data_IF_348931065150
#
_entry.id   IF_348931065150
#
_cell.length_a   1.000
_cell.length_b   1.000
_cell.length_c   1.000
_cell.angle_alpha   90.00
_cell.angle_beta   90.00
_cell.angle_gamma   90.00
#
_symmetry.space_group_name_H-M   'P 1'
#
loop_
_entity.id
_entity.type
_entity.pdbx_description
1 polymer ?
#
# COMPACT_ATOMS: atom_id res chain seq x y z
N UNK A 1 -18.59 12.83 8.46
CA UNK A 1 -18.25 11.85 9.77
C UNK A 1 -18.73 10.51 9.39
N UNK A 2 -18.40 10.01 10.38
CA UNK A 2 -19.29 8.37 9.71
C UNK A 2 -20.70 8.44 10.65
N UNK A 3 -21.35 9.14 11.28
CA UNK A 3 -22.48 9.33 11.61
C UNK A 3 -23.06 10.28 11.17
N UNK A 4 -24.01 10.27 10.43
CA UNK A 4 -25.23 10.99 10.17
C UNK A 4 -25.75 12.11 11.37
N UNK A 5 -25.31 13.30 11.72
CA UNK A 5 -25.92 14.06 12.63
C UNK A 5 -27.34 14.73 12.50
N UNK A 6 -27.88 14.47 11.23
CA UNK A 6 -29.39 14.60 11.31
C UNK A 6 -30.49 13.46 11.75
N UNK A 7 -29.45 11.86 11.68
CA UNK A 7 -30.96 11.31 12.23
C UNK A 7 -30.54 11.05 13.48
N UNK A 8 -32.08 11.29 14.38
CA UNK A 8 -32.40 11.31 15.50
C UNK A 8 -31.61 10.08 16.94
N UNK A 9 -31.63 9.12 16.03
CA UNK A 9 -31.33 7.82 16.46
C UNK A 9 -30.00 8.02 16.47
N UNK A 10 -29.45 8.49 15.24
CA UNK A 10 -27.54 8.18 15.19
C UNK A 10 -26.74 9.56 16.15
N UNK A 11 -27.83 10.57 16.06
CA UNK A 11 -26.92 11.83 16.33
C UNK A 11 -25.74 11.88 17.49
N UNK A 12 -26.00 10.98 18.53
CA UNK A 12 -25.62 10.61 19.64
C UNK A 12 -24.36 9.87 20.00
N UNK A 13 -24.28 9.06 18.43
CA UNK A 13 -23.24 7.57 18.09
C UNK A 13 -21.70 8.40 18.08
N UNK A 14 -21.09 8.02 18.54
CA UNK A 14 -19.32 8.15 18.40
C UNK A 14 -19.04 7.68 17.00
N UNK A 15 -18.54 9.02 16.31
CA UNK A 15 -17.99 8.95 15.27
C UNK A 15 -16.62 7.65 14.66
N UNK A 16 -16.09 6.69 15.91
CA UNK A 16 -15.40 5.90 15.90
C UNK A 16 -15.72 5.14 16.59
N UNK A 17 -16.42 3.92 15.97
CA UNK A 17 -17.19 2.37 17.46
C UNK A 17 -16.37 1.69 16.36
N UNK A 18 -15.31 1.10 16.05
CA UNK A 18 -14.40 0.42 15.62
C UNK A 18 -12.70 0.32 15.90
N UNK A 19 -12.63 -0.92 16.12
CA UNK A 19 -11.18 -1.13 16.10
C UNK A 19 -10.23 -0.51 15.01
N UNK A 20 -9.62 0.70 15.42
CA UNK A 20 -8.54 1.43 14.24
C UNK A 20 -7.55 0.75 14.70
N UNK A 21 -7.11 0.07 13.09
CA UNK A 21 -6.41 -0.13 12.86
C UNK A 21 -5.15 1.05 12.14
N UNK A 22 -3.85 0.84 11.44
CA UNK A 22 -3.46 2.06 10.46
C UNK A 22 -3.77 2.00 9.26
N UNK A 23 -4.36 1.26 8.61
CA UNK A 23 -5.34 1.19 7.54
C UNK A 23 -6.58 1.97 7.48
N UNK A 24 -7.14 1.89 8.34
CA UNK A 24 -8.43 3.04 8.80
C UNK A 24 -8.04 4.43 9.42
N UNK A 25 -6.82 4.58 9.71
CA UNK A 25 -6.10 5.95 10.51
C UNK A 25 -6.33 6.65 9.25
N UNK A 26 -5.73 6.55 8.30
CA UNK A 26 -5.72 8.08 7.42
C UNK A 26 -7.24 8.18 6.69
N UNK A 27 -8.52 7.27 6.61
CA UNK A 27 -9.75 7.93 6.22
C UNK A 27 -10.28 8.88 7.36
N UNK A 28 -9.99 8.46 8.38
CA UNK A 28 -10.52 9.33 10.13
C UNK A 28 -9.54 10.14 9.74
N UNK A 29 -8.57 11.02 9.38
CA UNK A 29 -7.83 11.69 9.38
C UNK A 29 -8.15 12.81 8.32
N UNK A 30 -8.23 11.62 7.08
CA UNK A 30 -8.98 12.57 5.92
C UNK A 30 -10.07 13.19 6.20
N UNK A 31 -11.41 12.31 6.60
CA UNK A 31 -12.55 12.90 7.04
C UNK A 31 -12.55 13.96 7.73
N UNK A 32 -11.71 14.22 8.93
CA UNK A 32 -11.61 15.06 9.86
C UNK A 32 -11.07 16.10 9.55
N UNK A 33 -9.79 16.36 8.26
CA UNK A 33 -9.84 17.61 7.56
C UNK A 33 -10.69 18.24 6.98
N UNK A 34 -11.68 17.34 6.23
CA UNK A 34 -12.12 18.06 5.55
C UNK A 34 -13.36 18.78 6.10
N UNK A 35 -14.45 17.77 6.97
CA UNK A 35 -14.74 18.70 7.81
C UNK A 35 -14.59 20.30 9.11
N UNK A 36 -13.46 19.60 9.67
CA UNK A 36 -12.99 20.42 10.65
C UNK A 36 -11.75 21.41 10.16
N UNK A 37 -10.78 21.53 9.37
CA UNK A 37 -10.32 21.99 8.74
C UNK A 37 -9.03 21.39 9.40
N UNK A 38 -7.76 22.17 9.32
CA UNK A 38 -6.01 21.59 9.57
C UNK A 38 -5.72 21.46 10.91
N UNK A 39 -6.17 23.27 11.35
CA UNK A 39 -5.87 23.11 13.09
C UNK A 39 -6.81 22.20 13.83
N UNK A 40 -7.82 21.80 13.57
CA UNK A 40 -8.78 20.82 14.89
C UNK A 40 -8.00 19.89 14.54
N UNK A 41 -7.64 18.98 12.80
CA UNK A 41 -7.17 18.10 12.93
C UNK A 41 -5.32 17.58 13.27
N UNK A 42 -4.73 18.98 13.27
CA UNK A 42 -3.28 18.41 14.17
C UNK A 42 -4.00 18.48 15.47
N UNK A 43 -4.52 19.29 16.04
CA UNK A 43 -4.98 19.43 17.53
C UNK A 43 -5.40 17.16 18.03
N UNK A 44 -6.29 17.05 17.05
CA UNK A 44 -6.91 15.16 16.76
C UNK A 44 -5.81 14.60 17.21
N UNK A 45 -5.04 14.50 15.72
CA UNK A 45 -3.40 13.84 15.83
C UNK A 45 -2.54 13.75 17.28
N UNK A 46 -2.70 14.83 17.73
CA UNK A 46 -1.54 15.02 18.69
C UNK A 46 -2.40 14.67 20.21
N UNK A 47 -3.67 14.31 20.20
CA UNK A 47 -4.65 13.38 21.51
C UNK A 47 -4.77 12.06 20.92
N UNK A 48 -4.70 11.82 19.78
CA UNK A 48 -4.60 10.15 19.53
C UNK A 48 -3.11 10.05 19.67
N UNK A 49 -1.84 10.61 19.09
CA UNK A 49 -0.61 9.92 19.76
C UNK A 49 -0.64 9.95 20.81
N UNK A 50 -1.14 11.05 21.81
CA UNK A 50 -0.64 11.33 23.52
C UNK A 50 -1.55 9.90 24.30
N UNK A 51 -2.51 9.79 23.21
CA UNK A 51 -3.53 8.50 23.76
C UNK A 51 -3.02 7.28 23.56
N UNK A 52 -2.13 6.89 22.03
CA UNK A 52 -1.49 6.10 21.94
C UNK A 52 -0.42 5.45 22.98
N UNK A 53 0.43 6.43 23.20
CA UNK A 53 1.58 6.43 23.93
C UNK A 53 0.78 5.64 25.56
N UNK A 54 0.14 6.97 25.88
CA UNK A 54 0.11 6.41 27.61
C UNK A 54 -0.43 4.68 27.41
N UNK A 55 -2.06 4.43 27.00
CA UNK A 55 -2.24 3.08 27.00
C UNK A 55 -0.89 1.97 26.58
N UNK A 56 -0.50 2.57 25.79
CA UNK A 56 0.64 1.15 25.15
C UNK A 56 1.61 0.95 26.40
N UNK A 57 1.99 2.10 27.16
CA UNK A 57 2.54 2.24 28.46
C UNK A 57 1.94 1.50 29.33
N UNK A 58 0.99 1.75 29.78
CA UNK A 58 -0.25 1.09 30.70
C UNK A 58 -0.55 -0.36 30.21
N UNK A 59 -0.54 -0.41 28.87
CA UNK A 59 -1.45 -2.13 29.10
C UNK A 59 0.53 -3.33 29.05
N UNK A 60 1.50 -2.51 29.20
CA UNK A 60 3.06 -3.37 29.79
C UNK A 60 2.86 -4.38 28.72
N UNK A 61 2.51 -4.21 27.62
CA UNK A 61 2.51 -5.49 26.35
C UNK A 61 4.26 -5.87 26.56
N UNK A 62 4.18 -7.06 26.17
CA UNK A 62 6.33 -7.57 25.99
C UNK A 62 5.81 -8.31 25.57
N UNK A 63 7.08 -8.70 24.59
CA UNK A 63 7.45 -9.82 23.81
C UNK A 63 8.12 -10.40 24.64
N UNK A 64 8.07 -12.41 24.70
CA UNK A 64 8.30 -13.67 25.07
C UNK A 64 8.86 -14.31 23.91
N UNK A 65 9.84 -15.16 23.96
CA UNK A 65 9.88 -16.23 22.78
C UNK A 65 8.94 -17.13 23.11
N UNK A 66 8.45 -17.39 23.87
CA UNK A 66 7.10 -18.11 23.94
C UNK A 66 5.84 -17.88 23.39
N UNK A 67 5.65 -16.75 22.96
CA UNK A 67 4.56 -16.12 22.25
C UNK A 67 4.53 -16.45 20.82
N UNK A 68 6.09 -16.82 20.46
CA UNK A 68 5.83 -17.53 18.64
C UNK A 68 5.91 -18.50 18.82
N UNK A 69 4.41 -18.79 18.76
CA UNK A 69 3.52 -20.54 19.12
C UNK A 69 3.89 -20.96 17.45
N UNK A 70 4.36 -22.37 17.72
CA UNK A 70 4.78 -23.08 17.08
C UNK A 70 3.04 -23.89 16.10
N UNK A 71 2.79 -23.76 14.96
CA UNK A 71 1.23 -24.73 14.97
C UNK A 71 1.54 -26.05 15.03
N UNK A 72 0.54 -26.73 15.91
CA UNK A 72 1.14 -27.96 15.86
C UNK A 72 0.77 -29.29 14.44
N UNK A 73 0.19 -28.44 13.33
CA UNK A 73 0.13 -28.98 11.90
C UNK A 73 1.62 -29.46 11.19
N UNK A 74 2.34 -28.24 11.76
CA UNK A 74 3.85 -28.30 10.84
C UNK A 74 4.30 -29.69 10.48
N UNK A 75 4.29 -30.26 11.31
CA UNK A 75 5.63 -31.47 11.02
C UNK A 75 4.75 -32.54 9.87
N UNK A 76 3.34 -32.73 9.68
CA UNK A 76 2.69 -33.26 9.04
C UNK A 76 2.37 -32.69 7.71
N UNK A 77 2.01 -31.39 7.59
CA UNK A 77 2.44 -30.61 6.39
C UNK A 77 4.21 -31.10 5.70
N UNK A 78 5.02 -30.82 6.65
CA UNK A 78 6.60 -31.05 5.78
C UNK A 78 6.72 -32.56 5.73
N UNK A 79 6.01 -33.89 6.26
CA UNK A 79 6.20 -34.67 5.90
C UNK A 79 5.46 -35.19 4.76
N UNK A 80 4.23 -34.29 4.06
CA UNK A 80 3.42 -34.17 2.91
C UNK A 80 4.60 -33.44 2.17
N UNK A 81 5.00 -32.29 2.08
CA UNK A 81 5.34 -32.10 0.99
C UNK A 81 7.08 -32.77 0.39
N UNK A 82 7.52 -33.44 1.56
CA UNK A 82 8.87 -34.50 1.66
C UNK A 82 8.63 -35.73 0.67
N UNK A 83 7.02 -35.90 1.09
CA UNK A 83 6.52 -37.07 -0.12
C UNK A 83 6.35 -36.72 -1.47
N UNK A 84 5.55 -35.60 -1.61
CA UNK A 84 5.17 -34.73 -3.27
C UNK A 84 6.77 -34.74 -3.47
N UNK A 85 7.92 -33.91 -3.42
CA UNK A 85 9.37 -33.77 -3.81
C UNK A 85 9.69 -35.52 -4.15
N UNK A 86 9.84 -36.13 -3.37
CA UNK A 86 10.41 -37.30 -3.57
C UNK A 86 9.52 -38.53 -4.68
N UNK A 87 8.64 -37.80 -4.83
CA UNK A 87 7.78 -38.13 -5.84
C UNK A 87 7.98 -37.70 -7.28
N UNK A 88 8.54 -36.70 -7.36
CA UNK A 88 8.65 -35.82 -8.44
C UNK A 88 10.33 -35.69 -8.78
N UNK A 89 11.24 -36.12 -7.41
CA UNK A 89 12.62 -36.72 -7.97
C UNK A 89 12.59 -38.34 -8.82
N UNK A 90 11.69 -38.97 -7.94
CA UNK A 90 11.82 -40.12 -8.79
C UNK A 90 11.33 -40.53 -10.41
N UNK A 91 10.23 -39.52 -10.28
CA UNK A 91 10.21 -39.13 -11.95
C UNK A 91 11.37 -38.88 -12.87
N UNK A 92 12.09 -37.62 -12.36
CA UNK A 92 13.16 -37.30 -12.81
C UNK A 92 14.09 -38.48 -13.03
N UNK A 93 14.40 -39.09 -12.21
CA UNK A 93 15.25 -40.64 -11.90
C UNK A 93 14.80 -41.57 -12.98
N UNK A 94 13.76 -41.13 -13.30
CA UNK A 94 12.88 -42.09 -14.81
C UNK A 94 13.21 -41.92 -15.61
N UNK A 95 13.34 -40.65 -15.65
CA UNK A 95 13.40 -39.64 -17.28
C UNK A 95 12.03 -39.62 -18.36
N UNK A 96 11.12 -38.89 -17.29
CA UNK A 96 10.31 -38.58 -17.04
C UNK A 96 9.72 -37.43 -17.64
N UNK A 97 10.55 -36.40 -16.57
CA UNK A 97 10.80 -34.74 -16.82
C UNK A 97 11.97 -34.56 -17.05
N UNK A 98 12.08 -33.40 -17.34
CA UNK A 98 12.89 -32.07 -17.57
C UNK A 98 13.86 -31.98 -16.24
N UNK A 99 15.09 -31.55 -16.29
CA UNK A 99 15.61 -30.91 -15.02
C UNK A 99 14.76 -29.44 -14.63
N UNK A 100 14.51 -28.58 -15.71
CA UNK A 100 13.68 -27.71 -14.84
C UNK A 100 12.27 -27.70 -14.82
N UNK A 101 11.60 -28.84 -15.70
CA UNK A 101 10.13 -29.17 -15.08
C UNK A 101 10.69 -29.81 -13.64
N UNK A 102 11.28 -30.76 -13.12
CA UNK A 102 11.34 -30.79 -11.54
C UNK A 102 12.19 -29.86 -10.99
N UNK A 103 12.63 -28.63 -11.28
CA UNK A 103 13.13 -27.58 -10.22
C UNK A 103 11.98 -26.69 -9.96
N UNK A 104 11.17 -26.30 -11.38
CA UNK A 104 9.69 -25.39 -11.23
C UNK A 104 9.05 -26.24 -10.31
N UNK A 105 8.97 -27.95 -10.42
CA UNK A 105 8.23 -28.71 -9.52
C UNK A 105 8.19 -28.70 -8.00
N UNK A 106 9.48 -28.86 -7.72
CA UNK A 106 10.07 -28.68 -6.40
C UNK A 106 9.87 -27.19 -5.43
N UNK A 107 10.59 -26.29 -6.50
CA UNK A 107 9.66 -24.96 -5.90
C UNK A 107 8.40 -24.55 -6.05
N UNK A 108 7.40 -24.99 -6.57
CA UNK A 108 6.12 -25.31 -6.36
C UNK A 108 5.63 -25.29 -5.17
N UNK A 109 5.98 -26.93 -4.89
CA UNK A 109 5.46 -27.99 -3.69
C UNK A 109 6.15 -26.88 -2.71
N UNK A 110 7.23 -26.59 -2.55
CA UNK A 110 7.20 -25.43 -1.23
C UNK A 110 6.91 -24.20 -0.87
N UNK A 111 6.59 -24.02 -2.11
CA UNK A 111 5.85 -22.51 -1.69
C UNK A 111 4.42 -22.87 -1.24
N UNK A 112 3.97 -23.59 -1.90
CA UNK A 112 2.66 -24.11 -1.56
C UNK A 112 2.29 -24.53 0.18
N UNK A 113 3.28 -25.51 0.44
CA UNK A 113 3.68 -25.60 1.53
C UNK A 113 3.98 -24.77 2.82
N UNK A 114 4.94 -23.56 2.49
CA UNK A 114 5.14 -22.34 3.00
C UNK A 114 3.57 -21.62 3.17
N UNK A 115 2.86 -21.28 2.07
CA UNK A 115 1.63 -20.80 2.19
C UNK A 115 0.48 -21.71 3.55
N UNK A 116 0.61 -23.05 3.03
CA UNK A 116 -0.16 -24.05 4.09
C UNK A 116 0.19 -23.67 5.73
N UNK A 117 1.64 -23.68 5.59
CA UNK A 117 1.75 -23.42 6.99
C UNK A 117 1.78 -22.21 7.57
N UNK A 118 1.99 -20.76 6.74
CA UNK A 118 1.86 -19.38 7.12
C UNK A 118 -0.16 -19.54 7.36
N UNK A 119 -1.08 -19.91 6.69
CA UNK A 119 -2.15 -20.22 6.88
C UNK A 119 -2.67 -20.67 8.05
N UNK A 120 -1.96 -22.17 8.47
CA UNK A 120 -1.98 -22.91 9.71
C UNK A 120 -1.70 -22.20 11.02
N UNK A 121 -0.27 -21.20 11.07
CA UNK A 121 -0.04 -20.14 11.80
C UNK A 121 -0.66 -18.84 11.97
N UNK A 122 -1.51 -18.43 11.04
CA UNK A 122 -2.63 -17.57 11.44
C UNK A 122 -3.82 -18.35 12.39
N UNK A 123 -4.26 -19.38 11.85
CA UNK A 123 -5.04 -19.75 12.58
C UNK A 123 -5.20 -20.03 13.56
N UNK A 124 -3.58 -20.44 14.17
CA UNK A 124 -3.58 -20.90 15.08
C UNK A 124 -2.88 -19.93 16.27
N UNK A 125 -2.79 -18.67 16.18
CA UNK A 125 -2.67 -17.46 16.64
C UNK A 125 -3.78 -16.78 17.26
N UNK A 126 -3.12 -17.27 18.66
CA UNK A 126 -4.47 -16.08 19.25
C UNK A 126 -4.65 -14.62 19.03
N UNK A 127 -5.57 -14.25 19.77
CA UNK A 127 -5.83 -12.75 19.57
C UNK A 127 -5.30 -11.66 20.09
N UNK A 128 -5.08 -12.49 21.53
CA UNK A 128 -4.15 -11.95 22.63
C UNK A 128 -2.66 -11.83 22.59
N UNK A 129 -2.33 -12.98 21.66
CA UNK A 129 -0.95 -12.83 21.75
C UNK A 129 -0.13 -11.53 21.33
N UNK A 130 0.42 -10.91 21.98
CA UNK A 130 1.11 -9.56 21.93
C UNK A 130 1.78 -9.67 20.47
N UNK A 131 2.56 -10.27 19.64
CA UNK A 131 3.13 -10.59 18.14
C UNK A 131 2.04 -10.52 17.44
N UNK A 132 1.21 -10.86 17.58
CA UNK A 132 -0.17 -11.23 16.69
C UNK A 132 -1.17 -10.09 17.13
N UNK A 133 -1.27 -9.18 17.89
CA UNK A 133 -1.59 -7.97 18.09
C UNK A 133 -1.12 -6.48 17.59
N UNK A 134 0.72 -6.86 17.66
CA UNK A 134 1.69 -5.88 16.89
C UNK A 134 1.47 -5.66 15.86
N UNK A 135 1.11 -7.14 15.24
CA UNK A 135 1.11 -7.02 13.38
C UNK A 135 -0.29 -7.03 12.98
N UNK A 136 -1.37 -7.28 13.75
CA UNK A 136 -2.68 -7.43 13.12
C UNK A 136 -3.27 -5.44 13.26
N UNK A 137 -2.63 -4.67 14.35
CA UNK A 137 -2.66 -3.10 14.49
C UNK A 137 -1.97 -2.23 12.96
N UNK A 138 -1.36 -3.31 12.72
CA UNK A 138 0.35 -2.71 11.61
C UNK A 138 0.72 -2.03 11.69
N UNK A 139 1.08 -1.44 13.97
CA UNK A 139 2.11 -0.54 14.75
C UNK A 139 3.60 -1.22 14.13
N UNK A 140 3.54 -2.63 14.16
CA UNK A 140 4.94 -3.45 14.00
C UNK A 140 5.01 -4.50 13.82
N UNK A 141 6.01 -4.82 12.73
CA UNK A 141 5.33 -6.47 11.96
C UNK A 141 4.79 -6.61 11.09
N UNK A 142 5.08 -8.17 10.39
CA UNK A 142 3.92 -8.22 9.18
C UNK A 142 4.08 -9.99 9.79
N UNK A 143 2.70 -10.58 8.81
CA UNK A 143 2.69 -12.23 8.94
C UNK A 143 3.89 -13.12 8.39
N UNK A 144 4.54 -12.18 6.93
CA UNK A 144 5.37 -13.00 6.96
C UNK A 144 6.91 -13.13 7.53
N UNK A 145 7.01 -11.85 8.56
CA UNK A 145 8.04 -11.86 9.68
C UNK A 145 7.53 -12.87 11.29
N UNK A 146 6.44 -13.03 11.30
CA UNK A 146 5.79 -13.65 12.40
C UNK A 146 5.98 -15.24 11.95
N UNK A 147 6.23 -15.63 10.68
CA UNK A 147 5.97 -16.89 9.67
C UNK A 147 7.29 -17.38 10.01
N UNK A 148 8.54 -16.53 9.68
CA UNK A 148 10.00 -16.49 9.99
C UNK A 148 10.21 -16.74 11.79
N UNK A 149 9.62 -16.90 12.52
CA UNK A 149 9.83 -16.58 13.54
C UNK A 149 9.22 -18.35 14.39
N UNK A 150 7.70 -18.49 14.05
CA UNK A 150 7.11 -19.40 14.70
C UNK A 150 6.45 -20.69 13.50
N UNK A 151 6.53 -20.18 12.24
CA UNK A 151 6.19 -20.54 11.01
C UNK A 151 7.50 -21.87 10.58
N UNK A 152 7.63 -21.43 8.98
CA UNK A 152 8.73 -21.95 8.66
C UNK A 152 9.26 -20.66 7.51
N UNK A 153 10.96 -20.38 7.74
CA UNK A 153 11.43 -19.25 6.95
C UNK A 153 11.42 -19.41 4.91
N UNK A 154 11.40 -21.02 4.65
CA UNK A 154 11.19 -21.09 3.09
C UNK A 154 12.14 -20.90 2.28
N UNK A 155 11.75 -20.96 1.18
CA UNK A 155 12.88 -20.85 -0.18
C UNK A 155 13.64 -19.13 0.06
N UNK A 156 14.65 -19.92 -0.06
CA UNK A 156 15.67 -18.45 -0.35
C UNK A 156 16.35 -18.08 -1.62
N UNK A 157 16.08 -16.93 -2.32
CA UNK A 157 17.13 -17.00 -3.59
C UNK A 157 18.76 -16.40 -3.07
N UNK A 158 19.04 -17.34 -3.95
CA UNK A 158 20.64 -16.72 -4.14
C UNK A 158 20.88 -15.34 -4.39
N UNK A 159 22.75 -15.46 -4.63
CA UNK A 159 22.94 -13.71 -5.07
C UNK A 159 23.05 -13.46 -6.45
N UNK A 160 22.54 -14.32 -7.01
CA UNK A 160 22.33 -14.39 -8.76
C UNK A 160 20.69 -14.46 -8.90
N UNK A 161 19.79 -14.26 -7.79
CA UNK A 161 18.36 -13.97 -8.10
C UNK A 161 17.72 -15.31 -8.02
N UNK A 162 18.53 -16.58 -8.35
CA UNK A 162 17.90 -18.28 -8.43
C UNK A 162 17.30 -18.42 -7.03
N UNK A 163 16.44 -18.86 -7.04
CA UNK A 163 15.86 -19.70 -5.60
C UNK A 163 16.41 -21.18 -5.54
N UNK A 164 16.79 -20.62 -4.36
CA UNK A 164 17.59 -22.50 -3.83
C UNK A 164 16.48 -23.68 -3.57
N UNK A 165 16.26 -25.21 -4.43
CA UNK A 165 15.87 -25.85 -4.06
C UNK A 165 15.56 -26.31 -2.95
N UNK A 166 16.48 -26.41 -2.17
CA UNK A 166 16.53 -26.76 -0.79
C UNK A 166 15.86 -25.84 -0.01
N UNK A 167 14.68 -25.75 0.86
CA UNK A 167 14.09 -24.95 2.15
C UNK A 167 14.36 -25.05 3.25
N UNK A 168 14.34 -23.83 3.74
CA UNK A 168 15.07 -23.58 5.20
C UNK A 168 13.49 -24.27 6.01
N UNK A 169 13.09 -24.93 6.94
CA UNK A 169 12.09 -25.53 7.30
C UNK A 169 12.30 -25.39 8.49
N UNK A 170 13.13 -25.18 9.32
CA UNK A 170 13.27 -24.77 10.64
C UNK A 170 12.95 -23.08 10.47
N UNK A 171 12.53 -22.85 12.39
CA UNK A 171 11.79 -21.34 11.99
C UNK A 171 13.07 -20.56 13.13
N UNK A 172 13.01 -19.76 13.07
CA UNK A 172 14.23 -19.17 14.40
C UNK A 172 13.86 -19.25 15.84
N UNK A 173 12.32 -19.77 16.48
CA UNK A 173 12.54 -19.93 17.22
C UNK A 173 13.08 -21.43 17.85
N UNK A 174 12.87 -22.53 16.86
CA UNK A 174 13.98 -23.81 16.93
C UNK A 174 15.16 -23.46 16.61
N UNK A 175 15.43 -23.20 16.28
CA UNK A 175 16.72 -22.83 15.98
C UNK A 175 17.10 -23.25 14.64
N UNK A 176 18.22 -22.88 13.43
CA UNK A 176 18.48 -23.39 12.68
C UNK A 176 19.23 -24.37 12.13
N UNK A 177 19.68 -25.26 11.33
CA UNK A 177 20.88 -26.30 11.65
C UNK A 177 21.87 -25.88 10.56
N UNK A 178 23.01 -26.19 10.85
CA UNK A 178 24.11 -25.85 9.95
C UNK A 178 24.12 -25.30 8.55
N UNK A 179 23.61 -26.10 8.04
CA UNK A 179 23.49 -26.08 6.86
C UNK A 179 22.15 -25.00 6.14
N UNK A 180 21.07 -24.76 7.13
CA UNK A 180 20.15 -24.17 6.76
C UNK A 180 20.52 -22.28 7.44
N UNK A 181 21.42 -22.20 8.40
CA UNK A 181 21.72 -21.22 9.03
C UNK A 181 22.53 -20.92 7.52
N UNK A 182 23.72 -21.45 7.15
CA UNK A 182 24.76 -21.05 5.77
C UNK A 182 23.58 -21.00 4.46
N UNK A 183 22.69 -21.25 4.23
CA UNK A 183 21.94 -21.10 2.63
C UNK A 183 21.45 -19.78 3.54
N UNK A 184 21.06 -19.38 4.72
CA UNK A 184 20.14 -17.96 5.01
C UNK A 184 20.72 -16.62 4.99
N UNK A 185 22.21 -17.41 5.51
CA UNK A 185 22.95 -16.29 5.41
C UNK A 185 23.86 -15.41 4.07
N UNK A 186 23.70 -16.19 2.92
CA UNK A 186 23.35 -16.14 1.88
C UNK A 186 22.52 -14.77 1.17
N UNK A 187 21.30 -15.44 1.52
CA UNK A 187 20.27 -14.26 1.39
C UNK A 187 20.36 -13.11 2.53
N UNK A 188 20.75 -13.32 3.62
CA UNK A 188 21.07 -11.78 4.39
C UNK A 188 22.05 -10.96 3.79
N UNK A 189 23.71 -11.44 3.31
CA UNK A 189 23.90 -11.05 1.80
C UNK A 189 23.40 -10.50 1.17
N UNK A 190 22.62 -11.09 0.33
CA UNK A 190 21.93 -10.15 -1.08
C UNK A 190 21.35 -8.80 -0.39
N UNK A 191 20.41 -9.31 0.70
CA UNK A 191 19.94 -7.97 0.93
C UNK A 191 20.43 -6.90 1.33
N UNK A 192 21.71 -7.07 2.02
CA UNK A 192 22.60 -6.11 2.07
C UNK A 192 23.02 -5.29 1.04
N UNK A 193 23.83 -6.07 0.33
CA UNK A 193 24.44 -5.38 -0.93
C UNK A 193 23.11 -5.00 -1.91
N UNK A 194 21.94 -5.09 -1.94
CA UNK A 194 20.34 -4.85 -2.59
C UNK A 194 20.82 -3.79 -1.98
N UNK A 195 20.15 -3.38 -1.01
CA UNK A 195 20.07 -2.22 -0.10
C UNK A 195 20.99 -1.09 -0.57
N UNK A 196 22.02 -1.63 -0.46
CA UNK A 196 23.74 -0.41 -0.70
C UNK A 196 23.38 -0.04 -2.25
N UNK A 197 23.00 -0.50 -3.31
CA UNK A 197 22.96 -0.54 -4.35
C UNK A 197 22.02 0.27 -4.65
N UNK A 198 20.56 0.20 -4.38
CA UNK A 198 19.03 0.80 -4.47
C UNK A 198 19.48 2.13 -3.72
N UNK A 199 20.09 2.28 -3.01
CA UNK A 199 20.52 3.60 -2.29
C UNK A 199 20.74 4.56 -3.61
N UNK A 200 22.24 4.18 -3.65
CA UNK A 200 22.70 4.64 -5.09
C UNK A 200 22.03 4.99 -6.38
N UNK A 201 20.73 4.37 -6.94
CA UNK A 201 20.06 4.39 -7.72
C UNK A 201 18.84 5.19 -7.56
N UNK A 202 18.13 5.03 -5.88
CA UNK A 202 17.55 6.14 -5.67
C UNK A 202 17.57 7.41 -5.81
N UNK A 203 18.76 7.64 -4.94
CA UNK A 203 19.52 8.66 -4.92
C UNK A 203 19.99 9.76 -6.33
N UNK A 204 20.18 8.94 -7.18
CA UNK A 204 20.53 9.64 -8.46
C UNK A 204 18.98 9.38 -8.94
N UNK A 205 17.66 9.06 -9.08
CA UNK A 205 16.72 9.14 -9.22
C UNK A 205 16.31 10.28 -9.01
N UNK A 206 16.19 10.53 -7.57
CA UNK A 206 15.90 11.71 -6.87
C UNK A 206 16.79 12.82 -7.33
N UNK A 207 17.90 12.99 -7.64
CA UNK A 207 18.57 14.13 -8.38
C UNK A 207 17.80 14.53 -9.60
N UNK A 208 17.54 13.59 -10.44
CA UNK A 208 17.45 14.09 -11.86
C UNK A 208 15.61 14.36 -12.08
N UNK A 209 15.08 14.05 -10.53
CA UNK A 209 13.84 14.51 -10.68
C UNK A 209 13.68 16.25 -10.09
N UNK A 210 15.04 15.95 -9.06
CA UNK A 210 14.73 17.29 -8.45
C UNK A 210 15.59 18.45 -9.78
N UNK A 211 16.67 18.05 -10.59
CA UNK A 211 17.05 18.71 -11.57
C UNK A 211 16.07 19.33 -12.63
N UNK A 212 15.43 18.45 -13.01
CA UNK A 212 13.67 18.75 -13.86
C UNK A 212 12.68 19.49 -13.18
N UNK A 213 12.18 19.13 -12.20
CA UNK A 213 11.35 19.90 -11.51
C UNK A 213 11.60 21.22 -11.02
N UNK A 214 12.98 21.53 -10.62
CA UNK A 214 13.32 22.90 -10.51
C UNK A 214 12.68 24.42 -11.36
N UNK A 215 12.65 23.84 -12.15
CA UNK A 215 12.02 25.23 -13.15
C UNK A 215 10.74 25.18 -13.00
N UNK A 216 9.76 24.27 -12.55
CA UNK A 216 8.20 24.05 -12.50
C UNK A 216 7.82 25.07 -11.64
N UNK A 217 7.83 26.57 -11.77
CA UNK A 217 7.66 27.35 -10.77
C UNK A 217 6.16 28.11 -10.99
N UNK A 218 5.30 28.68 -10.74
CA UNK A 218 4.36 29.31 -10.95
C UNK A 218 4.39 30.54 -10.72
N UNK A 219 3.96 30.82 -12.38
CA UNK A 219 4.54 32.27 -12.92
C UNK A 219 3.48 33.21 -12.79
N UNK A 220 2.31 32.74 -13.23
CA UNK A 220 1.01 33.66 -13.08
C UNK A 220 -0.46 33.00 -13.03
N UNK A 221 -0.97 33.26 -12.45
CA UNK A 221 -2.38 33.07 -12.31
C UNK A 221 -3.18 32.02 -12.93
N UNK A 222 -3.05 32.64 -14.05
CA UNK A 222 -3.89 31.81 -15.81
C UNK A 222 -2.86 32.01 -17.10
N UNK A 223 -2.40 30.83 -17.68
CA UNK A 223 -2.39 31.53 -19.18
C UNK A 223 -3.17 31.27 -20.48
N UNK A 224 -4.65 31.05 -19.67
CA UNK A 224 -6.03 31.39 -20.84
C UNK A 224 -5.87 30.39 -21.61
N UNK A 225 -5.13 29.15 -21.61
CA UNK A 225 -5.26 27.92 -22.27
C UNK A 225 -6.80 27.63 -22.17
N UNK A 226 -7.17 26.60 -23.61
CA UNK A 226 -8.50 26.19 -23.66
C UNK A 226 -7.96 24.31 -23.60
N UNK A 227 -5.98 24.66 -23.99
CA UNK A 227 -6.30 22.76 -24.02
C UNK A 227 -5.77 22.29 -22.81
N UNK A 228 -6.32 21.12 -22.86
CA UNK A 228 -6.33 20.13 -21.86
C UNK A 228 -6.44 18.89 -22.10
N UNK A 229 -5.95 17.52 -20.81
CA UNK A 229 -5.82 16.45 -20.61
C UNK A 229 -7.34 15.88 -20.67
N UNK A 230 -8.01 14.98 -21.08
CA UNK A 230 -9.31 14.43 -21.04
C UNK A 230 -8.49 12.78 -19.80
N UNK A 231 -9.50 13.21 -18.38
CA UNK A 231 -9.45 13.08 -17.64
C UNK A 231 -10.43 11.37 -17.62
N UNK A 232 -10.04 10.63 -17.24
CA UNK A 232 -11.45 9.14 -16.77
C UNK A 232 -10.44 8.23 -15.88
N UNK A 233 -11.56 7.49 -15.24
CA UNK A 233 -11.08 6.38 -14.76
C UNK A 233 -10.49 5.31 -15.71
N UNK A 234 -9.04 5.24 -14.67
CA UNK A 234 -7.83 4.09 -15.37
C UNK A 234 -8.31 2.62 -14.84
N UNK A 235 -8.09 1.22 -15.88
CA UNK A 235 -8.50 0.37 -15.81
C UNK A 235 -7.55 -0.08 -16.15
N UNK A 236 -6.95 -1.33 -15.39
CA UNK A 236 -5.99 -2.96 -15.83
C UNK A 236 -6.64 -4.07 -15.33
N UNK A 237 -6.81 -5.05 -16.74
CA UNK A 237 -7.31 -6.09 -16.79
C UNK A 237 -8.53 -6.25 -16.18
N UNK A 238 -9.38 -5.39 -16.40
CA UNK A 238 -10.99 -5.09 -15.60
C UNK A 238 -11.02 -4.90 -14.37
N UNK A 239 -10.00 -4.22 -13.60
CA UNK A 239 -9.69 -4.12 -12.44
C UNK A 239 -9.92 -2.13 -12.64
N UNK A 240 -10.79 -1.76 -11.99
CA UNK A 240 -10.19 0.18 -11.54
C UNK A 240 -9.06 -0.10 -10.38
N UNK A 241 -7.94 1.03 -11.22
CA UNK A 241 -6.68 1.10 -10.84
C UNK A 241 -7.08 2.27 -10.23
N UNK A 242 -7.27 3.32 -10.88
CA UNK A 242 -8.01 5.23 -10.19
C UNK A 242 -9.28 5.51 -10.88
N UNK A 243 -10.07 5.78 -9.65
CA UNK A 243 -11.34 6.47 -10.33
C UNK A 243 -11.09 7.34 -10.80
N UNK A 244 -11.97 8.19 -11.42
CA UNK A 244 -12.34 9.53 -11.92
C UNK A 244 -12.39 10.93 -10.64
N UNK A 245 -12.71 10.49 -9.69
CA UNK A 245 -12.68 11.35 -8.49
C UNK A 245 -10.83 11.61 -8.29
N UNK A 246 -10.28 10.68 -8.67
CA UNK A 246 -8.98 10.69 -8.17
C UNK A 246 -8.25 11.35 -9.04
N UNK A 247 -8.27 11.13 -10.50
CA UNK A 247 -7.49 11.74 -11.62
C UNK A 247 -8.50 13.30 -11.66
N UNK A 248 -9.27 13.85 -11.29
CA UNK A 248 -9.34 15.10 -11.64
C UNK A 248 -9.25 15.99 -10.16
N UNK A 249 -9.17 15.11 -8.90
CA UNK A 249 -8.97 16.17 -7.48
C UNK A 249 -7.66 17.26 -7.95
N UNK A 250 -8.19 18.09 -7.76
CA UNK A 250 -7.43 19.74 -7.37
C UNK A 250 -6.97 19.82 -8.74
N UNK A 251 -7.84 19.98 -9.90
CA UNK A 251 -7.96 20.28 -11.24
C UNK A 251 -8.74 21.27 -11.37
N UNK A 252 -8.47 22.12 -12.91
CA UNK A 252 -9.66 22.61 -13.33
C UNK A 252 -10.17 22.52 -14.01
N UNK A 253 -11.30 22.41 -14.81
CA UNK A 253 -11.54 22.23 -16.06
C UNK A 253 -10.85 23.04 -17.21
N UNK A 254 -10.98 22.31 -18.48
CA UNK A 254 -10.32 22.99 -19.66
C UNK A 254 -11.70 24.00 -20.24
N UNK A 255 -12.68 23.51 -20.16
CA UNK A 255 -14.28 23.29 -20.66
C UNK A 255 -14.98 23.50 -20.28
N UNK A 256 -15.94 24.24 -19.81
CA UNK A 256 -17.35 24.49 -18.77
C UNK A 256 -18.00 23.12 -18.91
N UNK A 257 -17.90 22.56 -17.79
CA UNK A 257 -18.50 20.56 -17.90
C UNK A 257 -20.19 21.12 -18.00
N UNK A 258 -20.71 20.18 -18.33
CA UNK A 258 -22.27 20.73 -18.90
C UNK A 258 -22.76 18.91 -18.69
N UNK A 259 -24.19 19.33 -18.03
CA UNK A 259 -24.35 17.58 -17.89
C UNK A 259 -25.42 17.74 -19.34
N UNK A 260 -24.78 16.27 -19.69
CA UNK A 260 -25.29 15.75 -20.91
C UNK A 260 -27.04 16.00 -20.89
N UNK A 261 -27.47 15.58 -19.53
CA UNK A 261 -29.04 14.85 -19.57
C UNK A 261 -29.76 16.56 -19.47
N UNK A 262 -29.52 17.39 -18.97
CA UNK A 262 -30.20 18.21 -18.91
C UNK A 262 -29.82 19.84 -19.91
N UNK A 263 -28.36 19.96 -19.85
CA UNK A 263 -27.76 21.28 -20.73
C UNK A 263 -27.53 21.99 -19.57
N UNK A 264 -27.31 21.81 -18.64
CA UNK A 264 -27.04 22.99 -17.42
C UNK A 264 -25.12 22.70 -17.10
N UNK A 265 -24.54 23.78 -17.24
CA UNK A 265 -23.35 24.16 -16.56
C UNK A 265 -22.44 23.43 -15.15
N UNK A 266 -22.64 22.55 -14.99
CA UNK A 266 -22.16 21.84 -13.46
C UNK A 266 -21.18 22.78 -12.63
N UNK A 267 -20.21 22.43 -13.59
CA UNK A 267 -18.83 23.02 -13.10
C UNK A 267 -18.44 24.08 -14.38
N UNK A 268 -18.06 25.31 -13.79
CA UNK A 268 -16.91 26.74 -14.56
C UNK A 268 -15.86 26.64 -14.68
N UNK A 269 -14.94 26.49 -15.36
CA UNK A 269 -13.74 26.45 -15.66
C UNK A 269 -12.97 27.53 -14.48
N UNK A 270 -13.08 28.03 -13.78
CA UNK A 270 -12.78 28.73 -12.60
C UNK A 270 -12.96 28.07 -11.46
N UNK A 271 -13.68 26.75 -11.17
CA UNK A 271 -14.31 25.58 -10.26
C UNK A 271 -12.99 24.94 -9.98
N UNK A 272 -12.33 24.68 -9.39
CA UNK A 272 -11.52 23.95 -8.78
C UNK A 272 -12.26 22.43 -8.49
N UNK A 273 -12.15 21.54 -9.59
CA UNK A 273 -12.62 19.97 -8.86
C UNK A 273 -12.02 19.33 -7.58
N UNK A 274 -13.31 18.78 -6.85
CA UNK A 274 -12.85 18.25 -5.64
C UNK A 274 -13.56 16.63 -5.98
N UNK A 275 -13.01 15.41 -4.81
CA UNK A 275 -13.55 14.41 -5.22
C UNK A 275 -15.04 14.26 -4.91
N UNK A 276 -15.86 15.15 -4.35
CA UNK A 276 -17.21 15.19 -4.42
C UNK A 276 -18.08 15.52 -5.02
N UNK A 277 -16.95 16.22 -5.82
CA UNK A 277 -17.61 16.65 -7.36
C UNK A 277 -17.62 15.57 -8.39
N UNK A 278 -16.87 14.53 -8.16
CA UNK A 278 -16.64 13.39 -9.34
C UNK A 278 -18.37 12.34 -8.98
N UNK A 279 -18.22 12.77 -7.82
CA UNK A 279 -19.76 12.22 -7.43
C UNK A 279 -21.23 12.23 -8.09
N UNK A 280 -21.09 13.98 -8.30
CA UNK A 280 -22.05 14.66 -8.81
C UNK A 280 -21.97 14.76 -10.81
N UNK A 281 -20.64 14.13 -11.29
CA UNK A 281 -20.24 14.23 -12.28
C UNK A 281 -20.82 12.66 -12.74
N UNK A 282 -20.48 11.37 -12.08
CA UNK A 282 -20.39 10.20 -12.25
C UNK A 282 -22.74 10.06 -12.28
N UNK A 283 -23.65 10.94 -11.21
CA UNK A 283 -24.82 10.88 -11.32
C UNK A 283 -25.59 11.35 -12.78
N UNK A 284 -24.71 12.55 -13.13
CA UNK A 284 -24.98 13.10 -14.43
C UNK A 284 -24.52 12.16 -15.56
N UNK A 285 -23.65 11.02 -15.42
CA UNK A 285 -23.90 10.03 -16.77
C UNK A 285 -22.16 10.71 -17.10
N UNK A 286 -21.27 11.41 -16.79
CA UNK A 286 -20.13 12.00 -17.26
C UNK A 286 -19.01 11.45 -16.68
N UNK A 287 -18.55 10.07 -17.99
CA UNK A 287 -17.09 9.49 -17.22
C UNK A 287 -15.97 10.58 -17.58
N UNK A 288 -16.09 11.19 -18.59
CA UNK A 288 -14.47 12.06 -19.44
C UNK A 288 -15.23 13.44 -19.06
N UNK A 289 -14.38 13.76 -18.41
CA UNK A 289 -13.43 15.52 -18.24
C UNK A 289 -12.29 16.06 -18.62
N UNK A 290 -12.59 16.96 -19.89
CA UNK A 290 -11.39 17.79 -20.34
C UNK A 290 -10.82 18.80 -18.97
N UNK A 291 -9.29 18.46 -18.52
CA UNK A 291 -8.80 18.96 -17.15
C UNK A 291 -7.52 19.50 -17.97
N UNK A 292 -6.80 20.70 -17.41
CA UNK A 292 -6.29 21.60 -17.52
C UNK A 292 -4.84 20.70 -16.78
N UNK A 293 -3.69 20.91 -17.81
CA UNK A 293 -2.62 20.13 -17.34
C UNK A 293 -1.65 21.38 -16.88
N UNK A 294 -0.08 20.92 -16.57
CA UNK A 294 1.08 21.51 -16.55
C UNK A 294 1.81 21.02 -18.29
N UNK A 295 1.62 20.36 -18.59
CA UNK A 295 2.06 19.42 -19.91
C UNK A 295 1.43 20.44 -21.22
N UNK A 296 -0.34 21.10 -20.77
CA UNK A 296 -0.41 21.68 -21.94
C UNK A 296 -0.68 23.53 -21.50
N UNK A 297 0.05 23.74 -20.45
CA UNK A 297 0.07 25.12 -19.91
C UNK A 297 1.13 25.90 -20.91
N UNK A 298 0.51 26.52 -21.65
CA UNK A 298 1.24 28.25 -22.30
C UNK A 298 1.65 29.15 -21.80
N UNK A 299 1.93 29.26 -20.35
CA UNK A 299 2.92 30.18 -19.51
C UNK A 299 3.91 29.62 -20.29
N UNK A 300 5.06 31.37 -20.60
CA UNK A 300 6.15 31.68 -21.29
C UNK A 300 7.25 30.84 -20.54
N UNK A 301 7.78 30.77 -18.97
CA UNK A 301 8.01 30.62 -18.40
C UNK A 301 7.22 29.68 -16.61
N UNK A 302 7.79 28.68 -16.73
CA UNK A 302 7.39 28.08 -15.84
C UNK A 302 6.08 27.64 -15.80
N UNK A 303 4.91 27.28 -15.06
CA UNK A 303 3.67 27.31 -15.40
C UNK A 303 2.69 28.25 -14.49
N UNK A 304 1.31 28.07 -15.24
CA UNK A 304 0.15 28.94 -14.27
C UNK A 304 -0.24 28.50 -13.28
N UNK A 305 -0.74 29.15 -11.83
CA UNK A 305 -1.57 28.24 -11.14
C UNK A 305 -2.97 27.48 -11.42
N UNK A 306 -3.55 28.44 -12.41
CA UNK A 306 -5.07 27.24 -12.99
C UNK A 306 -4.60 25.74 -13.56
N UNK A 307 -2.61 25.32 -14.21
CA UNK A 307 -2.97 24.67 -15.09
C UNK A 307 -2.21 23.17 -14.18
N UNK A 308 -1.42 24.35 -12.59
CA UNK A 308 -0.77 23.36 -11.99
C UNK A 308 -2.10 22.68 -10.54
N UNK A 309 -2.63 23.52 -10.50
CA UNK A 309 -4.13 23.39 -9.75
C UNK A 309 -3.80 23.26 -7.91
N UNK A 310 -4.28 21.76 -7.07
CA UNK A 310 -4.01 22.00 -5.80
C UNK A 310 -2.40 21.95 -5.10
N UNK A 311 -2.58 22.56 -4.50
CA UNK A 311 -0.85 22.27 -3.79
C UNK A 311 -1.59 21.14 -2.53
N UNK A 312 -0.63 19.93 -2.80
CA UNK A 312 -0.71 18.88 -2.31
C UNK A 312 -0.04 19.14 -1.23
N UNK A 313 0.37 19.87 -0.67
CA UNK A 313 1.14 19.90 0.77
C UNK A 313 -0.06 20.37 1.58
N UNK A 314 -0.87 21.33 1.43
CA UNK A 314 -2.03 22.06 2.27
C UNK A 314 -3.29 21.81 1.59
N UNK A 315 -3.61 21.62 0.43
CA UNK A 315 -4.96 21.18 0.32
C UNK A 315 -5.92 22.42 -0.10
N UNK A 316 -4.83 23.20 -0.56
CA UNK A 316 -5.71 24.70 -1.02
C UNK A 316 -5.24 25.43 -2.75
N UNK A 317 -5.57 25.61 -3.12
CA UNK A 317 -5.18 26.40 -4.91
C UNK A 317 -4.00 27.11 -4.64
N UNK A 318 -2.94 26.89 -5.34
CA UNK A 318 -1.37 27.52 -5.13
C UNK A 318 -1.79 28.87 -5.72
N UNK A 319 -1.00 30.00 -5.36
CA UNK A 319 -0.62 31.18 -5.67
C UNK A 319 0.34 31.30 -6.50
N UNK A 320 0.53 31.97 -7.21
CA UNK A 320 1.72 32.69 -8.13
C UNK A 320 3.10 33.29 -7.20
N UNK A 321 4.30 32.55 -7.14
CA UNK A 321 5.83 33.04 -6.23
C UNK A 321 6.25 32.04 -5.57
#
# INVERSE_FOLDING_TARGET
GYVDRNDPEAMFGYEVDFQVTKKNLPDIISRCLAVHGTKATSEMLDRIKAQGYKYSTISGITVAVCDAVIPPQKPELLAEADERVSKVIKQFNRGLISNEERYNGVIQIWQETTDKVSKALADNLEDRNPIFMMADSGARGSMAQIRQLAGMRGLIANTAGKTIEIPIKANYREGLSVLEYFISSRGARKGLADTALRTADSGYLTRRLVDVSQEVIIREDDCGTTDGIMARAVFDKGQEVQSLGESIHGRYPAEPVVSPKTGEVLFDTDHMLMPDDAKTLEEHGIEEVKIRSVMTCEARNGVCAKCYGINLAIGEPVGAG
#
